data_IF_727143998966
#
_entry.id   IF_727143998966
#
_cell.length_a   1.000
_cell.length_b   1.000
_cell.length_c   1.000
_cell.angle_alpha   90.00
_cell.angle_beta   90.00
_cell.angle_gamma   90.00
#
_symmetry.space_group_name_H-M   'P 1'
#
loop_
_entity.id
_entity.type
_entity.pdbx_description
1 polymer ?
#
# COMPACT_ATOMS: atom_id res chain seq x y z
N UNK A 1 -22.36 36.21 -12.37
CA UNK A 1 -23.70 35.78 -11.28
C UNK A 1 -22.83 35.61 -10.32
N UNK A 2 -23.68 36.88 -9.38
CA UNK A 2 -23.16 37.27 -8.06
C UNK A 2 -23.46 35.75 -6.95
N UNK A 3 -22.00 35.56 -6.71
CA UNK A 3 -22.11 34.08 -5.71
C UNK A 3 -22.62 34.43 -4.02
N UNK A 4 -23.65 33.84 -3.74
CA UNK A 4 -24.22 34.56 -2.43
C UNK A 4 -23.22 34.15 -1.54
N UNK A 5 -23.67 34.95 -0.15
CA UNK A 5 -22.46 34.98 0.88
C UNK A 5 -22.28 33.49 1.17
N UNK A 6 -21.35 32.94 1.83
CA UNK A 6 -21.55 31.54 2.54
C UNK A 6 -22.23 31.45 3.40
N UNK A 7 -22.38 32.24 4.47
CA UNK A 7 -23.98 31.77 5.31
C UNK A 7 -25.34 32.14 4.89
N UNK A 8 -25.35 32.42 4.00
CA UNK A 8 -26.59 32.48 2.49
C UNK A 8 -26.71 31.10 2.10
N UNK A 9 -25.68 30.35 1.81
CA UNK A 9 -25.25 28.69 1.06
C UNK A 9 -25.83 27.93 2.33
N UNK A 10 -25.01 28.06 3.16
CA UNK A 10 -25.17 27.23 4.07
C UNK A 10 -26.82 27.13 4.97
N UNK A 11 -27.21 28.15 4.86
CA UNK A 11 -28.61 28.54 5.14
C UNK A 11 -29.55 27.26 4.19
N UNK A 12 -29.43 27.50 2.83
CA UNK A 12 -29.79 26.99 1.88
C UNK A 12 -30.04 25.30 2.02
N UNK A 13 -28.45 25.09 2.37
CA UNK A 13 -28.09 23.49 2.51
C UNK A 13 -28.54 22.83 3.48
N UNK A 14 -28.59 23.59 5.20
CA UNK A 14 -29.28 23.54 6.18
C UNK A 14 -31.19 22.60 5.61
N UNK A 15 -31.70 23.84 4.72
CA UNK A 15 -33.00 23.93 4.33
C UNK A 15 -33.11 22.26 2.76
N UNK A 16 -32.12 22.38 2.01
CA UNK A 16 -31.64 21.22 1.07
C UNK A 16 -30.27 20.37 0.73
N UNK A 17 -30.95 19.27 1.82
CA UNK A 17 -29.51 18.39 1.89
C UNK A 17 -29.34 17.75 0.47
N UNK A 18 -30.08 17.57 -0.49
CA UNK A 18 -29.70 17.12 -1.60
C UNK A 18 -28.96 17.98 -2.60
N UNK A 19 -29.05 19.44 -2.55
CA UNK A 19 -28.19 20.49 -2.75
C UNK A 19 -27.29 20.79 -2.44
N UNK A 20 -26.92 20.30 -0.73
CA UNK A 20 -25.71 19.94 -0.44
C UNK A 20 -24.62 19.03 -0.70
N UNK A 21 -25.60 17.94 -0.78
CA UNK A 21 -24.89 16.71 -1.44
C UNK A 21 -24.32 16.59 -2.92
N UNK A 22 -24.93 17.35 -3.66
CA UNK A 22 -24.59 17.75 -4.94
C UNK A 22 -23.20 18.67 -5.18
N UNK A 23 -23.20 19.72 -4.12
CA UNK A 23 -22.53 20.56 -3.82
C UNK A 23 -20.75 20.05 -3.68
N UNK A 24 -21.06 19.00 -2.72
CA UNK A 24 -19.78 17.95 -2.14
C UNK A 24 -19.71 17.14 -3.09
N UNK A 25 -20.09 16.23 -4.09
CA UNK A 25 -20.04 15.27 -4.35
C UNK A 25 -18.58 15.60 -5.96
N UNK A 26 -18.25 16.83 -6.28
CA UNK A 26 -17.55 17.35 -6.77
C UNK A 26 -16.30 17.43 -6.50
N UNK A 27 -16.42 18.16 -4.75
CA UNK A 27 -15.32 18.41 -4.41
C UNK A 27 -14.34 17.09 -3.72
N UNK A 28 -15.36 16.04 -3.61
CA UNK A 28 -14.89 14.64 -2.95
C UNK A 28 -14.25 13.71 -4.38
N UNK A 29 -14.99 13.95 -5.36
CA UNK A 29 -14.61 13.67 -6.38
C UNK A 29 -13.20 13.84 -6.71
N UNK A 30 -12.60 15.16 -6.71
CA UNK A 30 -11.65 16.05 -7.37
C UNK A 30 -10.41 15.54 -6.01
N UNK A 31 -10.50 14.52 -4.60
CA UNK A 31 -9.73 14.27 -3.98
C UNK A 31 -9.49 13.13 -4.18
N UNK A 32 -10.05 11.63 -4.59
CA UNK A 32 -10.64 10.51 -4.74
C UNK A 32 -9.69 10.33 -6.25
N UNK A 33 -9.92 11.05 -7.33
CA UNK A 33 -9.25 11.17 -8.49
C UNK A 33 -7.78 12.23 -8.41
N UNK A 34 -6.86 12.53 -7.44
CA UNK A 34 -5.66 12.87 -7.18
C UNK A 34 -4.70 12.25 -7.38
N UNK A 35 -4.31 12.45 -8.27
CA UNK A 35 -2.87 11.29 -8.79
C UNK A 35 -1.99 10.80 -7.11
N UNK A 36 -1.65 12.23 -6.60
CA UNK A 36 -0.82 11.92 -5.79
C UNK A 36 -1.48 11.94 -4.27
N UNK A 37 -2.84 11.25 -4.12
CA UNK A 37 -3.18 11.20 -2.85
C UNK A 37 -3.60 9.41 -3.04
N UNK A 38 -3.44 9.30 -4.78
CA UNK A 38 -3.97 7.81 -4.78
C UNK A 38 -2.21 6.93 -4.47
N UNK A 39 -1.59 7.95 -5.27
CA UNK A 39 0.05 7.09 -4.85
C UNK A 39 0.02 7.20 -3.30
N UNK A 40 -0.13 8.21 -2.30
CA UNK A 40 -0.05 8.48 -1.16
C UNK A 40 -0.51 7.22 -0.08
N UNK A 41 -1.89 6.53 -0.41
CA UNK A 41 -2.52 5.40 -0.17
C UNK A 41 -1.95 4.16 -0.43
N UNK A 42 -1.26 4.17 -1.52
CA UNK A 42 -0.38 2.84 -1.99
C UNK A 42 0.74 2.63 -0.99
N UNK A 43 1.09 4.25 -0.14
CA UNK A 43 2.45 3.66 0.67
C UNK A 43 1.68 3.15 1.72
N UNK A 44 2.63 1.63 1.75
CA UNK A 44 2.97 0.89 3.24
C UNK A 44 4.29 1.16 4.12
N UNK A 45 5.37 1.69 3.49
CA UNK A 45 5.71 1.69 4.22
C UNK A 45 6.93 3.48 4.35
N UNK A 46 6.49 4.07 4.72
CA UNK A 46 6.27 5.89 4.26
C UNK A 46 7.85 6.35 4.99
N UNK A 47 8.96 6.26 4.66
CA UNK A 47 10.05 7.18 5.25
C UNK A 47 9.88 8.63 6.30
N UNK A 48 8.93 8.88 5.39
CA UNK A 48 8.55 10.42 5.91
C UNK A 48 6.57 10.42 6.20
N UNK A 49 6.87 10.21 7.27
CA UNK A 49 5.16 9.99 7.87
C UNK A 49 4.48 11.10 7.89
N UNK A 50 5.46 12.08 8.39
CA UNK A 50 4.45 13.88 8.53
C UNK A 50 4.58 14.09 7.35
N UNK A 51 5.45 14.49 6.57
CA UNK A 51 5.44 15.16 4.90
C UNK A 51 3.90 14.34 4.45
N UNK A 52 4.19 13.03 3.89
CA UNK A 52 2.87 12.60 3.28
C UNK A 52 1.45 12.96 4.07
N UNK A 53 1.55 13.04 5.97
CA UNK A 53 0.00 13.50 6.66
C UNK A 53 0.17 14.74 5.88
N UNK A 54 0.39 15.91 6.43
CA UNK A 54 0.57 17.30 6.26
C UNK A 54 0.04 17.39 4.59
N UNK A 55 0.90 16.89 3.44
CA UNK A 55 0.66 16.97 2.08
C UNK A 55 -0.67 16.37 2.19
N UNK A 56 -1.31 15.29 2.00
CA UNK A 56 -2.83 15.18 1.99
C UNK A 56 -3.78 16.05 3.27
N UNK A 57 -3.24 16.62 4.04
CA UNK A 57 -4.49 17.67 4.68
C UNK A 57 -4.45 18.61 4.40
N UNK A 58 -3.14 19.18 3.60
CA UNK A 58 -3.02 20.65 2.66
C UNK A 58 -3.98 20.52 1.17
N UNK A 59 -4.73 19.14 1.12
CA UNK A 59 -4.98 19.21 -0.53
C UNK A 59 -6.07 20.26 0.00
N UNK A 60 -6.64 20.66 -1.40
CA UNK A 60 -7.79 21.57 -1.42
C UNK A 60 -9.47 21.75 -1.11
N UNK A 61 -9.34 19.94 -1.64
CA UNK A 61 -10.60 19.91 -0.89
C UNK A 61 -11.18 19.53 0.30
N UNK A 62 -10.18 19.63 1.34
CA UNK A 62 -9.98 19.14 2.49
C UNK A 62 -10.54 20.67 2.95
N UNK A 63 -9.84 21.90 2.73
CA UNK A 63 -10.48 23.71 2.78
C UNK A 63 -11.47 23.68 2.24
N UNK A 64 -11.86 23.19 1.08
CA UNK A 64 -13.34 23.32 0.59
C UNK A 64 -14.17 23.14 1.15
N UNK A 65 -14.16 21.71 1.66
CA UNK A 65 -14.98 21.02 2.80
C UNK A 65 -14.92 21.76 4.18
N UNK A 66 -13.94 21.50 4.85
CA UNK A 66 -13.88 22.61 5.96
C UNK A 66 -14.71 24.20 5.59
N UNK A 67 -14.97 25.41 4.29
CA UNK A 67 -15.45 26.29 3.84
C UNK A 67 -17.13 26.03 4.49
N UNK A 68 -17.15 24.88 3.36
CA UNK A 68 -18.67 24.39 3.30
C UNK A 68 -19.26 24.30 4.71
N UNK A 69 -18.70 23.00 5.56
CA UNK A 69 -19.06 23.01 6.84
C UNK A 69 -19.26 24.14 7.91
N UNK A 70 -17.87 25.03 8.15
CA UNK A 70 -17.88 26.49 8.53
C UNK A 70 -18.26 25.84 10.15
N UNK A 71 -17.84 25.05 10.56
CA UNK A 71 -18.20 24.27 12.00
C UNK A 71 -19.70 23.88 12.54
N UNK A 72 -20.82 23.92 11.80
CA UNK A 72 -21.83 23.18 11.48
C UNK A 72 -22.05 21.90 11.82
N UNK A 73 -22.44 20.95 12.80
CA UNK A 73 -22.82 19.66 13.10
C UNK A 73 -23.45 19.15 12.12
N UNK A 74 -24.12 19.94 11.45
CA UNK A 74 -25.62 18.85 10.97
C UNK A 74 -24.87 18.62 9.18
N UNK A 75 -24.10 19.78 8.67
CA UNK A 75 -23.25 19.91 7.69
C UNK A 75 -22.57 19.02 7.70
N UNK A 76 -21.34 19.31 8.97
CA UNK A 76 -20.33 17.89 9.31
C UNK A 76 -20.57 16.73 9.20
N UNK A 77 -21.80 16.17 9.49
CA UNK A 77 -22.61 15.20 9.57
C UNK A 77 -23.17 14.62 8.14
N UNK A 78 -23.58 15.59 7.49
CA UNK A 78 -23.94 15.48 6.39
C UNK A 78 -22.93 14.85 5.11
N UNK A 79 -21.72 15.46 5.43
CA UNK A 79 -20.62 15.06 4.80
C UNK A 79 -20.16 13.70 5.14
N UNK A 80 -20.03 13.46 6.28
CA UNK A 80 -19.26 11.89 6.91
C UNK A 80 -20.79 10.90 6.22
N UNK A 81 -22.11 11.38 6.33
CA UNK A 81 -22.63 10.46 6.23
C UNK A 81 -22.27 10.05 4.41
N UNK A 82 -22.52 11.31 3.85
CA UNK A 82 -21.87 10.62 2.11
C UNK A 82 -20.52 10.25 1.81
N UNK A 83 -19.38 10.68 3.22
CA UNK A 83 -18.90 9.57 3.16
C UNK A 83 -18.95 8.13 3.27
N UNK A 84 -19.44 7.80 4.23
CA UNK A 84 -19.90 6.60 4.68
C UNK A 84 -20.66 5.94 3.77
N UNK A 85 -21.44 6.49 3.13
CA UNK A 85 -22.48 5.96 1.75
C UNK A 85 -21.64 5.68 0.38
N UNK A 86 -20.60 6.72 0.27
CA UNK A 86 -20.03 6.24 -0.97
C UNK A 86 -18.81 4.98 -0.99
N UNK A 87 -18.39 4.87 0.71
CA UNK A 87 -17.49 4.10 1.06
C UNK A 87 -18.08 2.77 0.88
N UNK A 88 -19.36 2.41 1.36
CA UNK A 88 -20.05 1.12 0.81
C UNK A 88 -19.98 1.05 -0.71
N UNK A 89 -20.61 2.25 -1.21
CA UNK A 89 -20.51 1.46 -2.69
C UNK A 89 -19.24 1.40 -3.57
N UNK A 90 -18.72 1.57 -3.39
CA UNK A 90 -17.33 1.41 -4.24
C UNK A 90 -16.11 0.65 -3.53
N UNK A 91 -16.44 0.26 -2.01
CA UNK A 91 -15.08 -0.09 -0.81
C UNK A 91 -13.87 0.48 -1.04
N UNK A 92 -13.93 1.63 -1.54
CA UNK A 92 -12.47 2.31 -1.50
C UNK A 92 -12.18 3.64 -0.26
N UNK A 93 -11.10 2.68 0.44
CA UNK A 93 -10.36 2.77 1.67
C UNK A 93 -9.93 4.27 1.05
N UNK A 94 -9.73 5.31 0.39
CA UNK A 94 -9.32 6.71 0.62
C UNK A 94 -11.00 7.41 0.96
N UNK A 95 -12.37 7.11 0.80
CA UNK A 95 -13.31 7.82 1.72
C UNK A 95 -13.14 7.58 3.16
N UNK A 96 -12.14 6.64 3.79
CA UNK A 96 -11.82 6.57 4.94
C UNK A 96 -11.00 7.34 5.57
N UNK A 97 -9.77 7.35 4.61
CA UNK A 97 -8.59 8.87 4.58
C UNK A 97 -9.22 10.07 4.55
N UNK A 98 -10.15 10.43 3.56
CA UNK A 98 -10.58 11.55 3.69
C UNK A 98 -11.54 11.86 4.97
N UNK A 99 -12.28 11.13 5.74
CA UNK A 99 -13.21 11.27 6.59
C UNK A 99 -12.14 11.52 7.74
N UNK A 100 -10.91 10.47 8.15
CA UNK A 100 -9.87 10.86 8.86
C UNK A 100 -9.37 12.03 8.91
N UNK A 101 -8.92 12.83 7.83
CA UNK A 101 -8.18 14.06 7.71
C UNK A 101 -9.16 15.50 7.70
N UNK A 102 -10.85 15.17 7.17
CA UNK A 102 -11.31 16.28 7.37
C UNK A 102 -11.57 16.49 9.01
N UNK A 103 -11.33 15.67 9.79
CA UNK A 103 -11.67 15.52 11.26
C UNK A 103 -10.23 16.18 11.83
N UNK A 104 -9.36 15.56 10.95
CA UNK A 104 -7.98 16.52 11.86
C UNK A 104 -7.87 17.99 11.36
N UNK A 105 -8.35 18.11 10.44
CA UNK A 105 -7.91 19.22 9.79
C UNK A 105 -9.08 20.39 10.61
N UNK A 106 -10.09 19.70 11.05
CA UNK A 106 -11.48 20.70 12.04
C UNK A 106 -10.47 20.94 12.89
N UNK A 107 -10.40 19.71 13.87
CA UNK A 107 -8.99 19.90 14.96
C UNK A 107 -8.09 21.22 15.03
N UNK A 108 -7.14 21.19 13.71
CA UNK A 108 -6.09 22.10 13.34
C UNK A 108 -6.53 23.53 13.36
N UNK A 109 -7.90 23.52 12.35
CA UNK A 109 -8.42 24.98 12.63
C UNK A 109 -9.42 25.05 13.95
N UNK A 110 -8.88 24.67 15.17
CA UNK A 110 -9.99 24.35 16.44
C UNK A 110 -11.39 25.12 16.43
N UNK A 111 -11.94 24.43 15.26
CA UNK A 111 -13.25 24.32 15.15
C UNK A 111 -14.13 23.10 16.14
N UNK A 112 -14.14 23.60 17.39
CA UNK A 112 -14.74 22.97 18.88
C UNK A 112 -15.90 22.11 18.52
N UNK A 113 -16.76 22.91 18.10
CA UNK A 113 -18.22 22.85 17.47
C UNK A 113 -18.51 21.14 17.28
N UNK A 114 -17.40 20.68 16.43
CA UNK A 114 -16.93 19.41 15.36
C UNK A 114 -16.24 18.79 16.56
N UNK A 115 -15.34 19.01 16.76
CA UNK A 115 -14.03 18.32 17.86
C UNK A 115 -14.43 18.23 18.46
N UNK A 116 -15.35 18.52 19.56
CA UNK A 116 -15.97 17.94 21.18
C UNK A 116 -17.14 17.22 20.89
N UNK A 117 -17.98 17.27 19.83
CA UNK A 117 -19.04 16.74 19.49
C UNK A 117 -18.50 15.24 18.73
N UNK A 118 -17.83 15.40 17.86
CA UNK A 118 -17.55 13.73 17.33
C UNK A 118 -17.03 12.73 17.89
N UNK A 119 -18.09 11.33 18.29
CA UNK A 119 -17.47 10.74 18.91
C UNK A 119 -16.03 9.70 18.84
N UNK A 120 -15.11 9.84 17.72
CA UNK A 120 -14.20 9.59 16.93
C UNK A 120 -13.06 10.67 17.32
N UNK A 121 -13.29 11.56 17.51
CA UNK A 121 -12.07 12.62 18.06
C UNK A 121 -11.21 12.37 18.68
N UNK A 122 -11.78 11.81 19.68
CA UNK A 122 -10.44 11.05 21.00
C UNK A 122 -9.75 10.06 20.45
N UNK A 123 -10.23 9.28 19.64
CA UNK A 123 -9.44 8.07 18.68
C UNK A 123 -8.47 8.69 17.42
N UNK A 124 -8.71 9.44 16.80
CA UNK A 124 -8.21 9.99 15.58
C UNK A 124 -7.11 10.62 15.99
N UNK A 125 -7.59 11.84 17.08
CA UNK A 125 -6.24 12.46 17.68
C UNK A 125 -4.96 11.43 18.02
N UNK A 126 -5.45 10.21 18.96
CA UNK A 126 -4.32 9.57 19.43
C UNK A 126 -3.50 8.74 18.24
N UNK A 127 -4.70 8.30 17.21
CA UNK A 127 -3.75 7.79 16.20
C UNK A 127 -3.12 8.54 15.22
N UNK A 128 -3.06 10.04 15.38
CA UNK A 128 -2.47 11.20 14.53
C UNK A 128 -1.54 11.06 15.14
N UNK A 129 -0.69 11.21 15.93
CA UNK A 129 0.16 10.85 16.93
C UNK A 129 0.80 9.90 16.71
N UNK A 130 0.22 8.75 16.36
CA UNK A 130 1.15 7.25 16.18
C UNK A 130 1.38 7.51 14.81
N UNK A 131 0.92 7.57 13.48
CA UNK A 131 0.67 7.50 12.21
C UNK A 131 1.54 8.86 11.78
N UNK A 132 1.93 9.99 12.78
CA UNK A 132 3.14 10.85 12.53
C UNK A 132 4.70 10.37 13.00
N UNK A 133 4.52 9.30 14.37
CA UNK A 133 5.63 8.81 14.23
C UNK A 133 5.71 7.25 14.40
N UNK A 134 5.43 6.62 13.45
CA UNK A 134 5.20 4.93 13.11
C UNK A 134 5.37 4.25 14.25
N UNK A 135 4.96 5.22 15.63
CA UNK A 135 5.02 4.21 16.69
C UNK A 135 3.88 4.07 17.47
N UNK A 136 3.12 3.01 18.04
CA UNK A 136 2.79 3.11 18.93
C UNK A 136 3.06 2.49 20.34
N UNK A 137 3.50 3.69 21.40
CA UNK A 137 4.03 3.50 22.71
C UNK A 137 2.78 3.10 23.71
N UNK A 138 3.41 2.68 24.58
CA UNK A 138 2.35 1.65 25.54
C UNK A 138 1.02 2.75 26.33
N UNK A 139 1.69 4.07 26.85
CA UNK A 139 0.71 5.33 27.05
C UNK A 139 -0.33 5.65 25.90
N UNK A 140 0.11 5.64 24.60
CA UNK A 140 -0.96 5.82 23.36
C UNK A 140 -1.60 4.40 23.20
N UNK A 141 -1.15 2.88 23.65
CA UNK A 141 -2.30 2.19 23.27
C UNK A 141 -2.56 1.98 24.36
N UNK A 142 -2.42 2.36 25.65
CA UNK A 142 -3.50 2.73 26.95
C UNK A 142 -4.78 3.34 26.88
N UNK A 143 -4.32 4.67 26.18
CA UNK A 143 -5.63 6.00 25.85
C UNK A 143 -6.39 5.04 24.82
N UNK A 144 -5.64 4.41 23.54
CA UNK A 144 -6.61 3.85 22.37
C UNK A 144 -7.60 2.49 23.18
N UNK A 145 -7.26 1.88 24.39
CA UNK A 145 -7.79 0.89 24.87
C UNK A 145 -9.02 1.34 25.81
N UNK A 146 -8.74 2.54 26.55
CA UNK A 146 -10.05 3.28 27.32
C UNK A 146 -10.86 4.70 26.49
N UNK A 147 -10.24 4.80 25.82
CA UNK A 147 -11.52 4.98 24.66
C UNK A 147 -12.18 3.85 23.85
N UNK A 148 -11.93 2.62 23.97
CA UNK A 148 -12.55 1.49 23.33
C UNK A 148 -13.63 0.81 24.44
N UNK A 149 -13.12 1.12 25.99
CA UNK A 149 -14.15 0.72 27.15
C UNK A 149 -15.30 1.38 27.34
N UNK A 150 -15.10 2.82 26.74
CA UNK A 150 -15.99 4.02 26.95
C UNK A 150 -17.88 3.68 25.92
N UNK A 151 -17.12 2.87 24.88
CA UNK A 151 -17.63 2.71 23.79
C UNK A 151 -18.82 1.30 24.36
N UNK A 152 -20.32 1.28 23.60
CA UNK A 152 -20.77 0.27 24.23
C UNK A 152 -20.44 -0.99 22.98
N UNK A 153 -20.64 -1.95 23.49
CA UNK A 153 -20.81 -3.34 22.57
C UNK A 153 -20.84 -3.06 21.09
N UNK A 154 -22.46 -2.67 20.87
CA UNK A 154 -22.71 -2.77 19.44
C UNK A 154 -23.47 -1.12 19.35
N UNK A 155 -22.96 -0.59 19.74
CA UNK A 155 -22.37 1.15 19.41
C UNK A 155 -22.57 1.47 18.00
N UNK A 156 -23.21 2.42 17.25
CA UNK A 156 -22.85 2.81 16.17
C UNK A 156 -21.29 3.54 15.82
N UNK A 157 -20.91 4.30 16.30
CA UNK A 157 -19.49 4.39 16.89
C UNK A 157 -18.51 3.84 16.35
N UNK A 158 -18.90 2.33 16.16
CA UNK A 158 -17.59 1.27 16.04
C UNK A 158 -17.82 1.06 14.13
N UNK A 159 -18.94 1.39 13.70
CA UNK A 159 -18.96 1.91 11.65
C UNK A 159 -17.50 3.16 11.88
N UNK A 160 -17.52 4.13 12.32
CA UNK A 160 -17.21 5.48 12.07
C UNK A 160 -15.62 5.09 12.30
N UNK A 161 -15.34 4.32 13.71
CA UNK A 161 -14.17 3.61 14.10
C UNK A 161 -13.65 2.73 13.02
N UNK A 162 -14.34 1.83 12.74
CA UNK A 162 -13.79 0.57 11.40
C UNK A 162 -13.29 1.14 10.21
N UNK A 163 -14.15 2.35 9.58
CA UNK A 163 -13.76 3.32 8.90
C UNK A 163 -12.18 4.05 9.08
N UNK A 164 -12.16 4.83 9.97
CA UNK A 164 -10.94 5.62 10.33
C UNK A 164 -9.67 4.33 10.61
N UNK A 165 -10.08 3.17 11.32
CA UNK A 165 -8.64 2.04 11.28
C UNK A 165 -8.62 1.21 10.07
N UNK A 166 -9.46 1.73 8.80
CA UNK A 166 -9.99 1.06 7.68
C UNK A 166 -8.79 2.31 6.36
N UNK A 167 -7.90 3.34 7.31
CA UNK A 167 -7.46 4.32 5.88
C UNK A 167 -6.34 4.08 5.92
N UNK A 168 -5.65 4.11 4.62
CA UNK A 168 -4.47 3.25 4.51
C UNK A 168 -3.24 2.90 4.84
N UNK A 169 -2.91 4.50 6.14
CA UNK A 169 -1.87 4.81 6.30
C UNK A 169 -1.87 4.35 8.14
N UNK A 170 -3.05 4.25 8.56
CA UNK A 170 -3.68 3.91 9.74
C UNK A 170 -3.27 2.50 10.00
N UNK A 171 -4.20 1.57 8.67
CA UNK A 171 -3.91 0.29 8.89
C UNK A 171 -2.36 -0.49 8.73
N UNK A 172 -1.44 0.10 7.50
CA UNK A 172 -0.11 -0.24 7.96
C UNK A 172 0.79 0.13 8.75
N UNK A 173 0.30 1.42 9.60
CA UNK A 173 1.26 1.78 10.53
C UNK A 173 0.25 0.91 11.71
N UNK A 174 -0.20 -0.08 11.91
CA UNK A 174 -0.98 -0.95 12.78
C UNK A 174 -0.36 -2.48 12.42
N UNK A 175 -0.15 -2.19 11.22
CA UNK A 175 0.20 -3.55 10.72
C UNK A 175 1.88 -3.94 11.22
N UNK A 176 2.07 -2.96 10.74
CA UNK A 176 4.05 -2.46 10.79
C UNK A 176 4.42 -2.88 11.73
N UNK A 177 3.51 -2.29 13.21
CA UNK A 177 3.46 -2.14 15.10
C UNK A 177 3.24 -3.56 15.32
N UNK A 178 2.10 -4.04 14.85
CA UNK A 178 1.89 -5.79 14.44
C UNK A 178 3.46 -6.81 14.31
N UNK A 179 4.09 -6.49 13.05
CA UNK A 179 5.21 -7.02 12.88
C UNK A 179 6.55 -6.37 14.18
N UNK A 180 6.35 -5.28 14.07
CA UNK A 180 7.79 -5.15 15.30
C UNK A 180 6.81 -5.71 16.68
N UNK A 181 5.96 -5.74 17.29
CA UNK A 181 5.97 -6.45 17.92
C UNK A 181 6.17 -7.81 18.43
N UNK A 182 5.76 -8.48 17.59
CA UNK A 182 6.35 -9.86 17.04
C UNK A 182 8.03 -10.26 17.29
N UNK A 183 8.59 -9.41 16.36
CA UNK A 183 10.24 -9.16 16.20
C UNK A 183 10.37 -9.11 18.05
N UNK A 184 10.02 -8.18 18.44
CA UNK A 184 10.61 -7.63 20.12
C UNK A 184 10.33 -9.15 21.02
N UNK A 185 8.78 -9.71 20.53
CA UNK A 185 8.54 -10.75 21.62
C UNK A 185 9.82 -11.88 21.39
N UNK A 186 10.51 -12.11 20.26
CA UNK A 186 10.93 -13.21 19.61
C UNK A 186 12.93 -12.61 20.40
N UNK A 187 13.06 -11.35 20.65
CA UNK A 187 14.72 -10.97 20.53
C UNK A 187 14.27 -11.12 22.23
N UNK A 188 13.08 -10.60 22.79
CA UNK A 188 13.46 -10.76 24.25
C UNK A 188 12.73 -11.74 24.95
N UNK A 189 12.66 -13.14 24.62
CA UNK A 189 11.67 -14.22 25.26
C UNK A 189 10.25 -13.96 25.76
N UNK A 190 10.04 -12.67 25.73
CA UNK A 190 8.69 -12.25 26.67
C UNK A 190 7.00 -12.25 25.88
N UNK A 191 7.22 -13.79 25.38
CA UNK A 191 5.92 -14.51 24.92
C UNK A 191 4.87 -14.11 25.54
N UNK A 192 4.50 -14.46 26.65
CA UNK A 192 3.34 -14.05 27.69
C UNK A 192 2.50 -12.73 27.37
N UNK A 193 3.42 -11.73 27.78
CA UNK A 193 2.35 -10.40 27.82
C UNK A 193 2.40 -10.04 26.22
N UNK A 194 3.51 -10.17 25.39
CA UNK A 194 3.64 -9.69 23.52
C UNK A 194 2.66 -10.06 23.28
N UNK A 195 1.64 -11.74 23.43
CA UNK A 195 0.61 -12.11 23.25
C UNK A 195 -0.84 -11.37 23.09
N UNK A 196 -0.77 -11.21 24.10
CA UNK A 196 -2.39 -10.27 24.59
C UNK A 196 -1.76 -9.00 23.58
N UNK A 197 -0.87 -8.07 23.75
CA UNK A 197 -1.07 -7.16 22.69
C UNK A 197 -0.89 -7.37 21.55
N UNK A 198 -0.05 -8.14 20.85
CA UNK A 198 -0.43 -9.02 19.63
C UNK A 198 -1.89 -9.23 19.38
N UNK A 199 -2.77 -9.97 19.60
CA UNK A 199 -3.82 -10.25 19.64
C UNK A 199 -4.71 -8.81 19.52
N UNK A 200 -4.75 -8.24 20.92
CA UNK A 200 -5.55 -6.24 20.25
C UNK A 200 -5.13 -5.81 19.29
N UNK A 201 -3.73 -5.96 18.94
CA UNK A 201 -3.05 -4.97 17.73
C UNK A 201 -4.06 -5.46 16.49
N UNK A 202 -3.73 -6.55 16.16
CA UNK A 202 -4.18 -7.76 15.15
C UNK A 202 -5.99 -7.20 14.73
N UNK A 203 -6.81 -7.75 16.30
CA UNK A 203 -8.13 -7.10 16.42
C UNK A 203 -8.34 -5.90 15.74
N UNK A 204 -7.53 -5.18 16.07
CA UNK A 204 -7.59 -3.50 15.46
C UNK A 204 -7.40 -3.01 13.93
N UNK A 205 -6.54 -4.21 13.39
CA UNK A 205 -6.34 -4.22 12.17
C UNK A 205 -7.61 -5.18 11.49
N UNK A 206 -8.10 -5.74 11.97
CA UNK A 206 -9.23 -6.87 11.59
C UNK A 206 -10.80 -6.05 12.01
N UNK A 207 -10.35 -4.91 12.34
CA UNK A 207 -11.68 -4.40 12.78
C UNK A 207 -11.78 -3.46 11.50
N UNK A 208 -10.63 -2.70 11.05
CA UNK A 208 -10.37 -1.68 10.25
C UNK A 208 -10.96 -2.77 8.70
N UNK A 209 -10.55 -3.73 8.40
CA UNK A 209 -10.69 -4.61 7.35
C UNK A 209 -12.16 -5.09 7.37
N UNK A 210 -13.15 -5.09 8.18
CA UNK A 210 -14.51 -5.12 8.25
C UNK A 210 -15.28 -4.04 8.19
N UNK A 211 -14.55 -2.81 8.05
CA UNK A 211 -14.83 -1.77 8.12
C UNK A 211 -16.99 -1.57 7.01
N UNK A 212 -16.41 -2.02 5.59
CA UNK A 212 -17.52 -1.95 4.66
C UNK A 212 -18.63 -2.79 5.58
N UNK A 213 -17.95 -3.98 5.75
CA UNK A 213 -19.51 -4.54 6.04
C UNK A 213 -19.97 -4.37 7.80
N UNK A 214 -19.36 -4.00 8.40
CA UNK A 214 -19.73 -3.52 9.60
C UNK A 214 -21.12 -2.05 9.76
N UNK A 215 -20.29 -1.30 8.25
CA UNK A 215 -21.09 -0.26 8.06
C UNK A 215 -22.02 -0.66 6.89
N UNK A 216 -21.98 -1.77 6.33
CA UNK A 216 -23.25 -1.74 5.11
C UNK A 216 -24.25 -2.64 6.23
N UNK A 217 -24.12 -3.69 7.16
CA UNK A 217 -25.03 -4.40 7.61
C UNK A 217 -25.71 -4.16 8.66
N UNK A 218 -24.77 -3.17 9.15
CA UNK A 218 -25.43 -2.03 10.60
C UNK A 218 -24.96 -2.79 11.76
N UNK A 219 -23.58 -4.06 11.94
CA UNK A 219 -23.72 -4.72 13.18
C UNK A 219 -22.44 -4.40 13.23
N UNK A 220 -22.43 -3.68 14.20
CA UNK A 220 -21.57 -2.82 15.18
C UNK A 220 -20.06 -3.67 15.94
N UNK A 221 -20.38 -4.70 16.02
CA UNK A 221 -19.72 -5.95 16.82
C UNK A 221 -17.65 -6.04 16.23
N UNK A 222 -17.41 -5.74 16.88
CA UNK A 222 -16.28 -6.19 16.94
C UNK A 222 -14.99 -7.27 16.03
N UNK A 223 -15.36 -7.47 15.16
CA UNK A 223 -14.68 -8.77 14.61
C UNK A 223 -13.26 -9.24 15.49
N UNK A 224 -13.70 -10.57 15.87
CA UNK A 224 -12.41 -11.66 16.08
C UNK A 224 -11.48 -11.79 14.53
N UNK A 225 -10.21 -12.16 15.42
CA UNK A 225 -8.93 -12.41 14.54
C UNK A 225 -9.68 -14.21 14.34
N UNK A 226 -9.29 -14.66 13.01
CA UNK A 226 -9.68 -16.65 13.24
C UNK A 226 -8.70 -17.23 13.71
N UNK A 227 -8.90 -18.17 14.20
CA UNK A 227 -7.87 -19.10 14.92
C UNK A 227 -6.85 -19.57 13.81
N UNK A 228 -7.19 -19.55 12.53
CA UNK A 228 -5.75 -19.99 11.59
C UNK A 228 -4.95 -18.94 11.33
N UNK A 229 -5.54 -17.52 11.26
CA UNK A 229 -4.70 -16.29 11.46
C UNK A 229 -3.53 -16.67 12.48
N UNK A 230 -3.72 -16.36 13.93
CA UNK A 230 -3.65 -15.89 15.09
C UNK A 230 -2.66 -17.58 15.54
N UNK A 231 -2.88 -18.99 15.50
CA UNK A 231 -2.24 -20.12 16.17
C UNK A 231 -1.80 -20.32 15.17
N UNK A 232 -2.03 -20.63 13.87
CA UNK A 232 -0.95 -20.99 12.31
C UNK A 232 -0.19 -20.26 11.47
N UNK A 233 -1.00 -19.22 11.31
CA UNK A 233 -0.19 -17.86 10.20
C UNK A 233 0.80 -17.17 10.68
N UNK A 234 0.44 -17.18 12.24
CA UNK A 234 1.62 -16.38 13.17
C UNK A 234 2.32 -16.70 13.85
N UNK A 235 2.50 -18.08 13.98
CA UNK A 235 2.96 -19.02 14.50
C UNK A 235 4.44 -19.33 13.66
N UNK A 236 3.76 -19.56 12.03
CA UNK A 236 4.35 -20.21 11.19
C UNK A 236 5.40 -18.91 11.22
N UNK A 237 4.77 -17.34 11.16
CA UNK A 237 5.74 -16.65 10.77
C UNK A 237 6.54 -16.24 11.70
N UNK A 238 6.23 -16.07 12.93
CA UNK A 238 7.50 -15.93 14.22
C UNK A 238 8.29 -16.97 13.89
N UNK A 239 7.96 -18.07 13.48
CA UNK A 239 9.23 -19.25 13.26
C UNK A 239 10.16 -18.77 12.26
N UNK A 240 9.96 -18.12 10.96
CA UNK A 240 10.52 -17.54 10.08
C UNK A 240 11.40 -16.25 10.87
N UNK A 241 10.42 -15.38 11.96
CA UNK A 241 11.45 -14.45 12.61
C UNK A 241 12.02 -14.63 13.25
N UNK A 242 12.33 -15.70 14.11
CA UNK A 242 12.94 -16.66 14.72
C UNK A 242 14.40 -17.13 13.77
N UNK A 243 14.06 -17.83 12.86
CA UNK A 243 15.12 -18.49 12.27
C UNK A 243 16.56 -17.10 12.02
N UNK A 244 15.38 -16.33 11.18
CA UNK A 244 16.19 -14.81 10.75
C UNK A 244 17.22 -14.30 11.73
N UNK A 245 16.69 -14.12 13.13
CA UNK A 245 17.03 -13.51 14.12
C UNK A 245 18.65 -14.76 14.87
N UNK A 246 18.53 -15.85 14.67
CA UNK A 246 19.76 -16.69 14.94
C UNK A 246 20.16 -16.85 13.79
N UNK A 247 19.81 -16.55 12.94
CA UNK A 247 21.19 -16.38 11.56
C UNK A 247 21.82 -15.20 11.25
N UNK A 248 21.26 -14.14 11.68
CA UNK A 248 21.70 -12.63 12.04
C UNK A 248 23.01 -12.93 13.35
N UNK A 249 22.72 -13.33 14.62
CA UNK A 249 23.01 -13.93 15.07
C UNK A 249 24.32 -14.61 15.27
N UNK A 250 24.17 -15.50 14.26
CA UNK A 250 25.46 -16.63 14.23
C UNK A 250 25.87 -16.47 12.64
N UNK A 251 25.85 -15.03 12.42
CA UNK A 251 26.44 -14.76 11.20
C UNK A 251 28.36 -15.25 11.07
N UNK A 252 28.64 -14.38 12.58
CA UNK A 252 30.05 -14.78 12.92
C UNK A 252 30.93 -15.70 13.47
N UNK A 253 29.79 -16.94 13.88
CA UNK A 253 30.02 -18.42 14.87
C UNK A 253 30.57 -19.23 13.93
N UNK A 254 31.58 -19.86 14.17
CA UNK A 254 31.78 -21.16 13.42
C UNK A 254 31.23 -22.27 14.12
N UNK A 255 30.12 -22.35 15.10
CA UNK A 255 29.60 -23.21 15.50
C UNK A 255 28.30 -23.96 14.53
N UNK A 256 28.28 -25.00 14.35
CA UNK A 256 27.18 -25.46 13.42
C UNK A 256 25.72 -25.37 14.06
N UNK A 257 24.72 -24.69 13.40
CA UNK A 257 23.97 -24.34 14.25
C UNK A 257 22.53 -25.20 13.08
N UNK A 258 21.16 -26.01 14.30
CA UNK A 258 20.88 -26.38 12.63
C UNK A 258 19.46 -25.38 12.97
N UNK A 259 19.07 -24.66 11.94
CA UNK A 259 17.93 -23.89 11.38
C UNK A 259 16.74 -25.04 11.40
N UNK A 260 15.82 -24.33 11.75
CA UNK A 260 14.21 -25.97 11.88
C UNK A 260 13.85 -25.14 10.49
N UNK A 261 13.87 -26.24 9.53
CA UNK A 261 12.91 -25.90 8.10
C UNK A 261 11.74 -25.54 8.37
N UNK A 262 11.28 -24.43 7.98
CA UNK A 262 9.87 -23.94 8.78
C UNK A 262 8.77 -23.69 6.81
N UNK A 263 7.95 -24.17 6.43
CA UNK A 263 7.51 -23.87 5.65
C UNK A 263 6.12 -23.20 5.65
N UNK A 264 5.64 -22.93 4.84
CA UNK A 264 3.55 -22.19 4.66
C UNK A 264 3.03 -24.01 4.28
N UNK A 265 2.10 -24.18 4.78
CA UNK A 265 0.99 -25.18 5.09
C UNK A 265 -0.25 -24.45 3.75
N UNK A 266 -0.96 -25.52 3.48
CA UNK A 266 -2.10 -24.94 3.23
C UNK A 266 -2.76 -24.25 3.98
N UNK A 267 -2.98 -24.35 4.97
CA UNK A 267 -3.61 -23.56 6.09
C UNK A 267 -3.27 -22.21 6.14
N UNK A 268 -1.81 -21.66 6.00
CA UNK A 268 -1.27 -20.93 5.77
C UNK A 268 -1.66 -20.07 4.69
N UNK A 269 -1.63 -20.40 3.57
CA UNK A 269 -2.47 -20.27 2.05
C UNK A 269 -3.85 -19.71 2.01
N UNK A 270 -4.83 -19.94 2.98
CA UNK A 270 -5.90 -19.92 3.26
C UNK A 270 -6.06 -18.46 4.14
N UNK A 271 -5.05 -18.85 5.19
CA UNK A 271 -5.09 -17.36 5.90
C UNK A 271 -5.01 -16.18 5.10
N UNK A 272 -3.82 -16.32 4.20
CA UNK A 272 -3.57 -15.86 3.09
C UNK A 272 -4.59 -14.76 2.13
N UNK A 273 -5.54 -16.34 1.92
CA UNK A 273 -6.81 -15.65 0.63
C UNK A 273 -7.62 -14.97 1.54
N UNK A 274 -7.88 -15.57 2.98
CA UNK A 274 -9.21 -14.77 3.42
C UNK A 274 -9.32 -13.79 4.67
N UNK A 275 -7.64 -13.40 5.25
CA UNK A 275 -7.44 -12.56 5.82
C UNK A 275 -6.51 -11.31 5.53
N UNK A 276 -7.28 -10.36 5.77
CA UNK A 276 -6.40 -8.58 5.65
C UNK A 276 -5.37 -8.58 6.54
N UNK A 277 -5.03 -9.16 7.86
CA UNK A 277 -4.24 -9.36 8.97
C UNK A 277 -2.81 -9.83 8.70
N UNK A 278 -3.27 -11.04 7.77
CA UNK A 278 -2.82 -12.07 7.60
C UNK A 278 -1.64 -11.94 6.12
N UNK A 279 -1.80 -10.68 4.83
CA UNK A 279 -1.64 -10.27 4.02
C UNK A 279 -0.74 -8.69 4.31
N UNK A 280 -1.33 -8.18 5.62
CA UNK A 280 -0.74 -6.66 5.47
C UNK A 280 0.72 -7.41 6.55
N UNK A 281 0.90 -8.92 7.01
CA UNK A 281 1.84 -9.08 7.96
C UNK A 281 2.59 -9.58 7.32
N UNK A 282 2.49 -10.16 5.93
CA UNK A 282 3.35 -11.08 5.01
C UNK A 282 4.18 -9.75 4.22
N UNK A 283 3.40 -9.20 3.86
CA UNK A 283 3.60 -7.54 3.18
C UNK A 283 4.83 -7.11 3.66
N UNK A 284 4.33 -6.54 5.12
CA UNK A 284 5.48 -5.45 5.89
C UNK A 284 6.18 -6.47 6.24
N UNK A 285 6.77 -7.95 6.82
CA UNK A 285 7.62 -8.65 6.71
C UNK A 285 8.72 -8.60 5.88
N UNK A 286 8.21 -9.41 4.62
CA UNK A 286 8.85 -8.61 3.34
C UNK A 286 9.00 -7.37 2.85
N UNK A 287 9.03 -6.39 2.96
CA UNK A 287 8.96 -4.73 3.05
C UNK A 287 10.31 -4.89 3.93
N UNK A 288 10.36 -5.22 5.21
CA UNK A 288 11.07 -4.86 6.18
C UNK A 288 12.44 -5.35 5.80
N UNK A 289 12.45 -7.35 5.60
CA UNK A 289 13.65 -7.91 5.20
C UNK A 289 14.47 -6.95 3.82
N UNK A 290 14.01 -6.79 2.70
CA UNK A 290 14.27 -5.75 1.89
C UNK A 290 15.14 -4.88 2.16
N UNK A 291 14.36 -3.82 3.38
CA UNK A 291 14.95 -2.75 3.67
C UNK A 291 16.34 -2.71 4.37
N UNK A 292 16.05 -3.95 5.41
CA UNK A 292 17.10 -5.11 5.55
C UNK A 292 18.32 -5.87 4.91
N UNK A 293 18.04 -5.73 3.57
CA UNK A 293 19.24 -6.01 2.48
C UNK A 293 19.16 -7.94 2.89
N UNK A 294 18.48 -8.25 3.41
CA UNK A 294 18.52 -10.07 3.94
C UNK A 294 18.02 -10.38 2.77
N UNK A 295 18.53 -10.93 1.87
CA UNK A 295 17.98 -11.62 0.51
C UNK A 295 17.92 -13.23 0.58
N UNK A 296 18.26 -13.86 1.77
CA UNK A 296 18.29 -15.21 2.34
C UNK A 296 16.78 -15.32 2.57
N UNK A 297 16.07 -14.53 3.74
CA UNK A 297 14.43 -14.23 4.46
C UNK A 297 13.85 -13.78 3.19
N UNK A 298 14.48 -12.86 2.10
CA UNK A 298 13.38 -12.94 0.84
C UNK A 298 12.94 -14.12 -0.37
N UNK A 299 14.23 -14.89 -0.24
CA UNK A 299 13.80 -16.13 -0.81
C UNK A 299 13.64 -17.18 0.02
N UNK A 300 13.76 -17.06 0.88
CA UNK A 300 12.44 -18.02 1.84
C UNK A 300 10.92 -17.62 1.81
N UNK A 301 10.59 -16.62 1.93
CA UNK A 301 9.20 -15.88 2.13
C UNK A 301 8.54 -15.58 0.91
N UNK A 302 8.93 -15.05 -0.08
CA UNK A 302 8.36 -14.32 -1.52
C UNK A 302 7.59 -15.86 -2.23
N UNK A 303 8.24 -16.77 -2.48
CA UNK A 303 7.53 -17.91 -2.78
C UNK A 303 5.64 -17.87 -2.47
N UNK A 304 5.88 -18.05 -1.03
CA UNK A 304 4.43 -17.53 -0.61
C UNK A 304 3.61 -16.94 -1.00
N UNK A 305 4.23 -15.60 -1.35
CA UNK A 305 3.65 -14.61 -1.55
C UNK A 305 3.22 -14.97 -3.04
N UNK A 306 4.16 -15.30 -3.83
CA UNK A 306 3.30 -15.63 -5.05
C UNK A 306 2.95 -17.04 -5.53
N UNK A 307 2.82 -17.87 -4.46
CA UNK A 307 1.44 -18.88 -4.23
C UNK A 307 0.31 -18.29 -3.97
N UNK A 308 0.10 -17.39 -2.87
CA UNK A 308 -0.80 -16.61 -2.72
C UNK A 308 -1.79 -16.06 -4.05
N UNK A 309 -0.42 -15.24 -4.64
CA UNK A 309 -1.70 -14.20 -5.94
C UNK A 309 -1.90 -15.34 -7.01
N UNK A 310 -1.27 -16.65 -7.28
CA UNK A 310 -1.60 -17.18 -8.26
C UNK A 310 -2.86 -17.99 -8.00
N UNK A 311 -3.25 -18.57 -6.33
CA UNK A 311 -4.45 -19.02 -6.02
C UNK A 311 -5.32 -18.16 -6.06
N UNK A 312 -5.11 -16.88 -6.35
CA UNK A 312 -6.54 -15.23 -6.76
C UNK A 312 -6.54 -14.96 -7.88
N UNK A 313 -5.24 -15.78 -9.09
CA UNK A 313 -5.32 -15.24 -10.15
C UNK A 313 -6.49 -15.23 -11.29
N UNK A 314 -7.56 -15.54 -10.67
CA UNK A 314 -8.58 -15.38 -11.79
C UNK A 314 -9.92 -13.73 -11.41
N UNK A 315 -8.74 -12.75 -11.36
CA UNK A 315 -9.74 -12.11 -10.31
C UNK A 315 -10.18 -11.04 -11.55
N UNK A 316 -11.17 -10.37 -11.91
CA UNK A 316 -11.61 -9.89 -13.05
C UNK A 316 -11.09 -8.03 -12.62
N UNK A 317 -10.27 -7.68 -13.12
CA UNK A 317 -9.50 -6.40 -12.97
C UNK A 317 -10.63 -5.38 -13.55
N UNK A 318 -11.32 -5.66 -14.54
CA UNK A 318 -12.56 -4.86 -15.09
C UNK A 318 -13.32 -4.29 -14.21
N UNK A 319 -13.79 -5.43 -13.22
CA UNK A 319 -14.45 -4.83 -11.94
C UNK A 319 -14.11 -3.52 -11.22
N UNK A 320 -15.29 -2.40 -11.20
CA UNK A 320 -15.16 -1.09 -10.81
C UNK A 320 -14.76 -0.98 -9.28
N UNK A 321 -15.05 -2.16 -8.57
CA UNK A 321 -14.57 -2.45 -7.01
C UNK A 321 -13.98 -3.13 -6.98
N UNK A 322 -12.40 -2.97 -6.58
CA UNK A 322 -11.49 -3.77 -6.23
C UNK A 322 -11.50 -4.76 -5.10
N UNK A 323 -11.08 -6.04 -4.57
CA UNK A 323 -11.41 -6.50 -3.54
C UNK A 323 -9.95 -6.05 -2.42
N UNK A 324 -9.97 -6.70 -1.38
CA UNK A 324 -8.88 -6.04 -0.30
C UNK A 324 -7.77 -7.02 -0.45
N UNK A 325 -7.64 -8.15 -1.38
CA UNK A 325 -6.31 -8.52 -1.55
C UNK A 325 -5.82 -7.95 -2.90
N UNK A 326 -6.57 -7.60 -3.65
CA UNK A 326 -5.50 -7.25 -5.04
C UNK A 326 -4.62 -5.64 -4.30
N UNK A 327 -6.09 -5.26 -3.69
CA UNK A 327 -5.53 -3.48 -3.27
C UNK A 327 -4.77 -3.54 -2.13
N UNK A 328 -4.35 -4.77 -1.40
CA UNK A 328 -3.38 -4.74 -0.32
C UNK A 328 -1.63 -5.39 -1.47
N UNK A 329 -1.71 -6.28 -2.49
CA UNK A 329 -1.00 -6.40 -2.93
C UNK A 329 -0.62 -5.54 -3.65
N UNK A 330 -1.14 -4.87 -4.48
CA UNK A 330 -0.73 -4.07 -5.17
C UNK A 330 0.01 -2.80 -4.83
N UNK A 331 -0.73 -2.28 -3.24
CA UNK A 331 -0.07 -1.17 -2.37
C UNK A 331 1.55 -1.87 -2.08
N UNK A 332 1.66 -3.13 -2.02
CA UNK A 332 2.84 -3.51 -1.64
C UNK A 332 3.77 -3.50 -2.93
N UNK A 333 3.28 -3.98 -4.14
CA UNK A 333 4.16 -3.79 -5.58
C UNK A 333 4.43 -2.41 -5.32
N UNK A 334 3.84 -1.14 -4.80
CA UNK A 334 4.31 0.02 -4.99
C UNK A 334 4.97 0.43 -4.52
N UNK A 335 5.33 -0.25 -3.09
CA UNK A 335 6.27 -0.05 -1.80
C UNK A 335 7.01 -0.58 -1.72
N UNK A 336 7.27 -1.89 -2.58
CA UNK A 336 8.24 -2.94 -2.84
C UNK A 336 9.51 -2.07 -4.11
N UNK A 337 8.75 -1.67 -4.82
CA UNK A 337 9.71 -1.05 -5.96
C UNK A 337 10.27 0.31 -5.52
N UNK A 338 9.37 0.99 -4.79
CA UNK A 338 9.43 2.71 -4.05
C UNK A 338 10.89 2.33 -3.02
N UNK A 339 11.24 0.94 -2.51
CA UNK A 339 12.62 0.21 -1.35
C UNK A 339 13.59 0.12 -2.14
N UNK A 340 13.28 -0.57 -3.44
CA UNK A 340 14.01 -0.84 -4.57
C UNK A 340 15.01 -0.35 -5.52
N UNK A 341 14.28 1.15 -5.54
CA UNK A 341 14.96 1.95 -6.62
C UNK A 341 15.45 2.97 -5.82
N UNK A 342 15.87 2.67 -3.96
CA UNK A 342 17.04 3.24 -3.16
C UNK A 342 18.18 3.24 -3.93
N UNK A 343 18.89 4.15 -3.78
CA UNK A 343 20.77 4.03 -4.32
C UNK A 343 21.33 2.87 -3.82
N UNK A 344 20.76 2.82 -2.59
CA UNK A 344 21.61 1.23 -2.29
C UNK A 344 21.10 -0.06 -2.57
N UNK A 345 20.05 -0.34 -2.89
CA UNK A 345 19.32 -1.21 -2.90
C UNK A 345 19.62 -1.62 -4.30
N UNK A 346 19.30 -0.73 -4.86
CA UNK A 346 19.16 -0.91 -6.80
C UNK A 346 20.38 -1.36 -7.05
N UNK A 347 22.18 -0.40 -6.51
CA UNK A 347 23.08 -1.12 -6.82
C UNK A 347 23.41 -2.82 -6.97
N UNK A 348 22.27 -2.58 -5.33
CA UNK A 348 22.72 -4.15 -5.15
C UNK A 348 22.18 -4.94 -5.89
N UNK A 349 20.98 -4.75 -6.22
CA UNK A 349 20.02 -5.57 -7.15
C UNK A 349 20.44 -5.60 -8.49
N UNK A 350 21.34 -4.60 -8.56
CA UNK A 350 21.50 -4.69 -10.45
C UNK A 350 23.14 -5.66 -10.70
N UNK A 351 23.79 -5.36 -9.31
CA UNK A 351 25.28 -5.39 -9.35
C UNK A 351 25.31 -7.33 -8.67
N UNK A 352 24.45 -7.96 -8.09
CA UNK A 352 24.75 -9.11 -7.22
C UNK A 352 23.69 -10.29 -8.10
N UNK A 353 24.29 -11.49 -8.37
CA UNK A 353 23.09 -12.61 -9.47
C UNK A 353 22.46 -12.98 -8.57
N UNK A 354 22.91 -13.24 -7.56
CA UNK A 354 21.43 -13.84 -6.38
C UNK A 354 20.74 -12.51 -5.94
N UNK A 355 20.59 -11.73 -6.20
CA UNK A 355 19.89 -10.45 -5.61
C UNK A 355 18.90 -10.40 -6.90
N UNK A 356 19.58 -9.97 -8.42
CA UNK A 356 18.83 -10.52 -9.29
C UNK A 356 17.75 -11.84 -9.55
N UNK A 357 18.31 -12.84 -9.19
CA UNK A 357 17.27 -14.32 -9.43
C UNK A 357 16.51 -14.07 -8.27
N UNK A 358 16.40 -13.68 -7.13
CA UNK A 358 15.49 -14.06 -6.00
C UNK A 358 14.29 -12.74 -6.67
N UNK A 359 15.44 -11.56 -6.74
CA UNK A 359 13.42 -10.58 -7.01
C UNK A 359 13.45 -10.36 -8.46
N UNK A 360 14.14 -10.45 -9.31
CA UNK A 360 13.59 -10.47 -10.56
C UNK A 360 13.15 -11.91 -11.08
N UNK A 361 13.70 -12.64 -11.31
CA UNK A 361 12.91 -14.28 -11.37
C UNK A 361 12.57 -15.08 -10.68
N UNK A 362 12.17 -15.52 -9.32
CA UNK A 362 11.19 -16.30 -8.53
C UNK A 362 10.58 -15.05 -8.13
N UNK A 363 10.35 -13.83 -7.79
CA UNK A 363 9.19 -12.98 -7.71
C UNK A 363 8.68 -12.64 -8.61
N UNK A 364 9.32 -10.83 -9.47
CA UNK A 364 8.37 -10.08 -10.31
C UNK A 364 8.34 -11.19 -11.57
N UNK A 365 8.88 -11.50 -12.05
CA UNK A 365 8.52 -12.13 -13.34
C UNK A 365 7.33 -13.26 -13.11
N UNK A 366 7.05 -13.94 -12.14
CA UNK A 366 6.03 -15.22 -11.85
C UNK A 366 4.91 -13.78 -11.52
N UNK A 367 4.57 -12.87 -10.94
CA UNK A 367 4.02 -12.07 -10.35
C UNK A 367 3.22 -11.35 -11.54
N UNK A 368 4.25 -10.78 -12.21
CA UNK A 368 3.95 -9.92 -13.85
C UNK A 368 2.83 -10.96 -14.67
N UNK A 369 3.14 -12.05 -14.57
CA UNK A 369 2.83 -13.62 -15.36
C UNK A 369 1.41 -13.22 -14.88
N UNK A 370 0.85 -13.21 -13.78
CA UNK A 370 -0.46 -13.27 -13.34
C UNK A 370 -1.38 -12.14 -13.30
N UNK A 371 -0.67 -11.27 -12.85
CA UNK A 371 -1.64 -9.74 -12.38
C UNK A 371 -0.82 -8.44 -13.17
N UNK A 372 -1.76 -7.88 -13.64
CA UNK A 372 -1.94 -6.72 -14.14
C UNK A 372 -0.68 -5.14 -13.76
N UNK A 373 -1.36 -5.29 -12.21
CA UNK A 373 -0.69 -4.81 -11.18
C UNK A 373 0.59 -4.68 -11.13
N UNK A 374 0.60 -5.75 -10.78
CA UNK A 374 1.78 -6.50 -10.45
C UNK A 374 2.88 -6.26 -12.05
N UNK A 375 2.75 -6.56 -13.05
CA UNK A 375 3.35 -6.26 -14.77
C UNK A 375 3.58 -4.74 -14.61
N UNK A 376 2.49 -3.94 -14.74
CA UNK A 376 2.76 -2.54 -14.54
C UNK A 376 3.62 -1.63 -13.62
N UNK A 377 3.61 -2.55 -12.34
CA UNK A 377 4.71 -1.80 -11.55
C UNK A 377 6.14 -2.45 -11.81
N UNK A 378 6.72 -3.69 -12.08
CA UNK A 378 7.51 -4.35 -12.57
C UNK A 378 8.15 -3.60 -14.00
N UNK A 379 7.31 -3.16 -14.95
CA UNK A 379 7.81 -2.38 -16.20
C UNK A 379 8.08 -0.97 -15.80
N UNK A 380 7.83 -0.27 -15.05
CA UNK A 380 7.81 0.78 -14.47
C UNK A 380 8.96 1.00 -13.37
N UNK A 381 9.23 0.56 -12.68
CA UNK A 381 10.52 -0.28 -11.95
C UNK A 381 11.72 -0.41 -13.18
N UNK A 382 11.40 -1.38 -14.10
CA UNK A 382 12.49 -1.20 -15.34
C UNK A 382 12.97 0.13 -15.44
N UNK A 383 11.77 1.40 -16.24
CA UNK A 383 11.97 1.93 -16.46
C UNK A 383 12.65 3.15 -15.64
N UNK A 384 12.44 3.14 -14.81
CA UNK A 384 12.89 3.81 -13.70
C UNK A 384 14.57 3.58 -12.80
N UNK A 385 14.60 2.21 -13.12
CA UNK A 385 15.99 1.66 -12.88
C UNK A 385 16.67 1.77 -13.89
N UNK A 386 16.65 1.71 -15.36
CA UNK A 386 17.76 2.42 -16.13
C UNK A 386 17.86 3.50 -16.28
N UNK A 387 16.74 4.51 -15.93
CA UNK A 387 17.13 6.19 -15.74
C UNK A 387 18.07 6.39 -14.72
N UNK A 388 17.70 6.06 -13.52
CA UNK A 388 18.63 6.29 -12.47
C UNK A 388 20.23 5.82 -12.83
N UNK A 389 20.25 4.56 -13.17
CA UNK A 389 21.90 4.30 -13.66
C UNK A 389 22.17 4.92 -14.96
N UNK A 390 21.62 5.35 -15.84
CA UNK A 390 21.59 5.96 -16.79
C UNK A 390 21.89 7.64 -16.75
N UNK A 391 21.52 8.16 -15.63
CA UNK A 391 21.63 9.56 -14.90
C UNK A 391 22.96 9.29 -14.16
N UNK A 392 23.34 8.23 -13.73
CA UNK A 392 24.46 8.53 -12.52
C UNK A 392 25.91 8.96 -13.35
N UNK A 393 26.24 8.52 -14.12
CA UNK A 393 27.55 8.54 -15.30
C UNK A 393 28.03 7.50 -14.63
N UNK A 394 27.87 6.22 -13.32
CA UNK A 394 28.55 5.10 -12.98
C UNK A 394 28.07 4.12 -14.30
N UNK A 395 28.68 4.37 -15.29
CA UNK A 395 29.32 3.39 -16.87
C UNK A 395 30.72 2.54 -16.17
N UNK A 396 30.60 2.02 -15.22
CA UNK A 396 31.37 1.09 -15.08
C UNK A 396 30.89 -0.31 -14.78
N UNK A 397 31.17 -1.30 -13.83
CA UNK A 397 30.43 -2.81 -13.75
C UNK A 397 28.97 -2.64 -13.95
N UNK A 398 28.63 -1.48 -13.45
CA UNK A 398 26.69 -1.50 -13.67
C UNK A 398 26.49 -1.89 -14.91
N UNK A 399 27.16 -1.19 -15.97
CA UNK A 399 27.01 -1.55 -16.99
C UNK A 399 26.32 -3.02 -17.74
N UNK A 400 27.10 -3.79 -17.50
CA UNK A 400 26.82 -4.90 -17.36
C UNK A 400 25.52 -5.87 -17.01
N UNK A 401 25.10 -5.37 -15.64
CA UNK A 401 24.24 -5.62 -15.30
C UNK A 401 23.14 -5.38 -15.42
N UNK A 402 22.99 -4.28 -16.66
CA UNK A 402 21.82 -4.36 -17.87
C UNK A 402 21.74 -5.63 -18.87
N UNK A 403 22.83 -6.02 -19.09
CA UNK A 403 23.43 -7.35 -20.00
C UNK A 403 21.86 -7.89 -20.10
N UNK A 404 21.11 -8.38 -18.71
CA UNK A 404 19.62 -9.08 -18.49
C UNK A 404 18.59 -8.23 -19.43
N UNK A 405 18.79 -6.80 -19.32
CA UNK A 405 17.46 -5.85 -19.34
C UNK A 405 16.45 -6.38 -20.86
N UNK A 406 17.37 -6.70 -21.55
CA UNK A 406 16.32 -7.15 -23.21
C UNK A 406 15.74 -8.03 -22.60
N UNK A 407 16.60 -9.67 -22.35
CA UNK A 407 15.70 -10.96 -22.01
C UNK A 407 14.37 -10.59 -21.02
N UNK A 408 14.81 -9.96 -19.62
CA UNK A 408 13.56 -9.22 -19.12
C UNK A 408 12.08 -8.73 -19.64
N UNK A 409 12.99 -7.83 -20.55
CA UNK A 409 12.07 -7.26 -21.22
C UNK A 409 10.87 -8.27 -21.96
N UNK A 410 11.96 -8.79 -22.99
CA UNK A 410 11.08 -10.24 -23.94
C UNK A 410 10.46 -11.10 -22.76
N UNK A 411 10.53 -11.17 -21.58
CA UNK A 411 9.85 -12.35 -20.83
C UNK A 411 9.04 -11.55 -20.28
N UNK A 412 8.83 -10.58 -19.91
CA UNK A 412 7.90 -10.02 -19.55
C UNK A 412 6.78 -9.82 -20.51
N UNK A 413 6.82 -9.60 -22.44
CA UNK A 413 6.09 -9.40 -22.82
C UNK A 413 5.54 -10.37 -23.42
N UNK A 414 6.42 -11.94 -23.09
CA UNK A 414 6.07 -12.87 -23.62
C UNK A 414 4.98 -13.39 -22.80
N UNK A 415 4.91 -13.22 -21.48
CA UNK A 415 4.24 -13.99 -20.47
C UNK A 415 3.19 -12.77 -20.10
N UNK A 416 2.82 -11.81 -20.66
CA UNK A 416 1.97 -10.37 -20.21
C UNK A 416 0.65 -11.45 -19.96
N UNK A 417 -0.19 -10.67 -18.79
CA UNK A 417 -1.58 -11.47 -18.64
C UNK A 417 -2.27 -10.91 -19.57
N UNK A 418 -2.72 -10.93 -21.02
CA UNK A 418 -3.56 -10.36 -21.95
C UNK A 418 -4.94 -9.93 -21.92
N UNK A 419 -5.80 -10.96 -21.03
CA UNK A 419 -7.01 -10.83 -20.80
C UNK A 419 -7.14 -10.02 -19.31
N UNK A 420 -6.05 -9.08 -18.59
CA UNK A 420 -6.55 -8.40 -18.01
C UNK A 420 -6.42 -6.87 -17.58
N UNK A 421 -5.35 -7.32 -19.01
CA UNK A 421 -5.11 -5.62 -18.99
C UNK A 421 -5.91 -5.02 -20.17
N UNK A 422 -6.50 -3.82 -19.74
CA UNK A 422 -7.65 -2.65 -20.77
C UNK A 422 -6.65 -2.15 -21.66
N UNK A 423 -7.19 -1.91 -22.74
CA UNK A 423 -6.46 -1.10 -24.60
C UNK A 423 -5.81 0.31 -23.79
N UNK A 424 -6.76 0.72 -23.24
CA UNK A 424 -6.06 2.14 -22.23
C UNK A 424 -4.23 2.26 -21.30
N UNK A 425 -4.81 1.02 -20.77
CA UNK A 425 -3.53 0.75 -20.22
C UNK A 425 -2.28 0.05 -21.53
N UNK A 426 -3.06 -0.86 -21.90
CA UNK A 426 -1.77 -1.53 -23.05
C UNK A 426 -0.66 -0.26 -23.83
N UNK A 427 -1.64 0.53 -24.55
CA UNK A 427 -1.30 1.83 -24.74
C UNK A 427 -0.23 2.64 -23.75
N UNK A 428 -0.21 2.39 -22.91
CA UNK A 428 0.39 3.52 -21.88
C UNK A 428 1.84 2.17 -21.83
N UNK A 429 1.67 1.00 -21.31
CA UNK A 429 2.84 0.24 -21.44
C UNK A 429 3.29 0.24 -22.50
N UNK A 430 3.14 0.11 -24.18
CA UNK A 430 3.78 0.12 -25.30
C UNK A 430 4.00 1.36 -25.18
N UNK A 431 4.68 2.64 -24.71
CA UNK A 431 5.18 3.89 -24.49
C UNK A 431 6.16 3.75 -23.95
N UNK A 432 5.44 3.07 -22.69
CA UNK A 432 6.76 2.94 -21.31
C UNK A 432 7.73 2.01 -21.83
N UNK A 433 7.39 0.93 -22.99
CA UNK A 433 8.45 -0.12 -23.53
C UNK A 433 9.33 0.75 -24.45
N UNK A 434 8.65 0.93 -25.73
CA UNK A 434 9.32 2.18 -26.51
C UNK A 434 10.04 3.17 -25.53
N UNK A 435 9.68 3.68 -24.50
CA UNK A 435 10.83 4.43 -24.19
C UNK A 435 11.85 4.19 -23.13
N UNK A 436 12.05 2.73 -23.11
CA UNK A 436 12.99 1.76 -22.40
C UNK A 436 14.20 1.57 -23.44
N UNK A 437 13.40 1.23 -24.68
CA UNK A 437 14.56 0.88 -25.99
C UNK A 437 14.88 1.91 -26.65
N UNK A 438 14.33 2.91 -26.39
CA UNK A 438 14.78 4.14 -27.01
C UNK A 438 16.44 4.59 -25.84
N UNK A 439 15.43 5.33 -24.63
CA UNK A 439 16.23 5.54 -23.71
C UNK A 439 18.00 4.66 -24.27
N UNK A 440 17.89 3.59 -23.78
CA UNK A 440 18.99 2.40 -24.34
C UNK A 440 19.95 2.41 -25.25
N UNK A 441 19.02 3.17 -26.37
CA UNK A 441 20.20 3.01 -27.62
C UNK A 441 20.62 4.65 -27.51
N UNK A 442 20.51 5.41 -26.62
CA UNK A 442 21.16 6.88 -27.15
C UNK A 442 22.02 7.43 -25.90
N UNK A 443 21.67 6.55 -24.45
CA UNK A 443 22.41 7.11 -23.49
C UNK A 443 23.98 6.37 -23.20
N UNK A 444 25.21 6.65 -22.70
CA UNK A 444 26.39 6.59 -23.13
C UNK A 444 27.19 6.09 -24.29
N UNK A 445 25.70 6.86 -25.32
CA UNK A 445 26.13 6.98 -26.90
C UNK A 445 26.45 5.32 -27.22
N UNK A 446 25.12 4.73 -27.17
CA UNK A 446 24.57 3.41 -27.67
C UNK A 446 25.79 2.23 -26.48
N UNK A 447 26.61 2.46 -25.62
CA UNK A 447 27.63 1.55 -24.52
C UNK A 447 26.70 0.53 -24.03
N UNK A 448 25.15 0.80 -23.93
CA UNK A 448 24.17 -0.55 -23.60
C UNK A 448 23.12 -0.84 -24.11
N UNK A 449 23.06 -0.34 -25.50
CA UNK A 449 22.23 -0.44 -26.60
C UNK A 449 21.79 -2.37 -26.49
N UNK A 450 20.15 -2.20 -26.41
CA UNK A 450 19.24 -3.62 -26.30
C UNK A 450 19.39 -3.64 -27.62
N UNK A 451 20.32 -5.53 -27.80
CA UNK A 451 20.43 -6.26 -29.04
C UNK A 451 19.09 -6.44 -29.74
N UNK A 452 19.04 -6.15 -30.42
CA UNK A 452 17.66 -6.98 -31.51
C UNK A 452 16.97 -8.29 -31.29
N UNK A 453 18.31 -9.02 -30.97
CA UNK A 453 17.64 -10.78 -30.49
C UNK A 453 17.93 -10.93 -28.99
N UNK A 454 18.03 -9.93 -28.65
CA UNK A 454 17.30 -10.16 -26.72
C UNK A 454 16.26 -9.91 -26.94
N UNK A 455 15.31 -9.03 -27.75
CA UNK A 455 14.11 -8.57 -27.85
C UNK A 455 13.09 -8.98 -29.07
N UNK A 456 13.11 -10.14 -29.73
CA UNK A 456 12.23 -9.91 -30.66
C UNK A 456 10.74 -9.86 -31.12
N UNK A 457 9.89 -10.08 -30.15
CA UNK A 457 9.12 -10.27 -29.63
C UNK A 457 8.26 -8.36 -29.38
N UNK A 458 9.18 -8.09 -28.51
CA UNK A 458 9.01 -6.34 -27.91
C UNK A 458 9.50 -5.31 -29.13
N UNK A 459 9.85 -5.84 -30.14
CA UNK A 459 10.46 -4.69 -31.24
C UNK A 459 9.76 -4.59 -31.98
N UNK A 460 8.79 -5.45 -32.55
CA UNK A 460 7.72 -5.55 -33.70
C UNK A 460 6.24 -4.73 -32.67
N UNK A 461 6.15 -4.55 -31.18
CA UNK A 461 5.36 -3.60 -30.42
C UNK A 461 6.00 -2.69 -30.21
N UNK A 462 7.17 -2.21 -30.08
CA UNK A 462 7.36 -0.64 -30.19
C UNK A 462 7.26 -0.27 -31.02
N UNK A 463 7.72 -0.79 -32.21
CA UNK A 463 8.15 -0.06 -33.28
C UNK A 463 7.22 1.22 -33.86
N UNK A 464 5.70 1.24 -34.11
CA UNK A 464 4.86 2.22 -34.15
C UNK A 464 5.15 3.22 -33.34
N UNK A 465 5.33 2.94 -32.58
CA UNK A 465 5.01 4.27 -31.54
C UNK A 465 6.83 4.84 -31.38
N UNK A 466 8.14 3.96 -31.48
CA UNK A 466 9.09 4.44 -31.14
C UNK A 466 9.31 5.33 -32.89
N UNK A 467 9.18 4.93 -34.33
CA UNK A 467 9.19 5.52 -35.14
C UNK A 467 8.72 6.74 -34.83
N UNK A 468 7.48 7.15 -34.71
CA UNK A 468 6.59 8.51 -34.32
C UNK A 468 7.79 9.19 -33.95
N UNK A 469 8.75 8.86 -32.73
CA UNK A 469 9.25 9.77 -31.72
C UNK A 469 10.66 10.04 -32.64
N UNK A 470 11.18 9.40 -33.14
CA UNK A 470 12.31 9.53 -33.89
C UNK A 470 11.87 10.75 -34.61
N UNK A 471 11.05 11.09 -35.95
CA UNK A 471 10.92 11.66 -36.52
C UNK A 471 10.55 13.05 -35.99
N UNK A 472 9.75 13.22 -34.88
CA UNK A 472 9.83 14.62 -34.54
C UNK A 472 11.08 14.94 -33.67
N UNK A 473 12.50 14.69 -32.94
CA UNK A 473 13.94 14.85 -33.04
C UNK A 473 14.53 15.11 -33.83
N UNK A 474 14.08 14.84 -35.07
CA UNK A 474 14.74 15.54 -36.24
C UNK A 474 14.10 17.27 -37.30
N UNK A 475 13.64 17.70 -36.61
CA UNK A 475 13.02 19.09 -36.72
C UNK A 475 14.07 19.97 -36.03
#
# INVERSE_FOLDING_TARGET
MLIAPKVVQRRVWLSNPNKFQNDIIPIVKAYMNDPEIIRMSMEMSAEQPTVVINQRRSHASIKKLLDFIGGDMQLYNNVMNSLRSLFVLTNDAIYCTLRYDVLMACHEANIRAITTNDPSHELVWNLDACNRTLSMDERRVENIRKFFDKVSRDDPVHGDIAMILNDPFTSNMIASRLLQIMIEATQTERFGQAENTTIWTATMLNLGAHARRIVQQQKFRIPKVEANVTDKFMSTLNSYILNDAIRSLKQDSEEPYQIDEVEFTEENLVALDDSEVARKLICHYILNRLAHMDIQALSKIMPNFVASLKRNANYDYQSEVMDSLHVTYRSFFHSFVGILLRQHQITRFLTTRKWQTVIMNDFFLPCAAIDSAAYEQVVTFLLNAFRLVASSGRAGSIGDSFSNLGRWLETLYTNRPESTISEEKNIVLRGTFAQIVSDAGVFSGGRYKIRQEDIPTVLPYVQPVWAETQMDTSS
#
